data_IF_486688183542
#
_entry.id   IF_486688183542
#
_cell.length_a   1.000
_cell.length_b   1.000
_cell.length_c   1.000
_cell.angle_alpha   90.00
_cell.angle_beta   90.00
_cell.angle_gamma   90.00
#
_symmetry.space_group_name_H-M   'P 1'
#
loop_
_entity.id
_entity.type
_entity.pdbx_description
1 polymer ?
#
# COMPACT_ATOMS: atom_id res chain seq x y z
N UNK A 1 19.27 -4.59 9.36
CA UNK A 1 19.49 -5.76 9.63
C UNK A 1 19.55 -6.20 8.00
N UNK A 2 20.36 -7.10 7.23
CA UNK A 2 20.35 -7.57 5.86
C UNK A 2 19.09 -8.12 5.28
N UNK A 3 18.57 -8.01 4.64
CA UNK A 3 16.87 -8.82 4.50
C UNK A 3 17.21 -10.44 4.44
N UNK A 4 18.51 -10.55 3.71
CA UNK A 4 18.78 -12.23 3.26
C UNK A 4 19.04 -12.85 4.66
N UNK A 5 18.91 -11.98 5.81
CA UNK A 5 18.55 -13.08 7.22
C UNK A 5 17.31 -13.45 7.39
N UNK A 6 16.54 -13.09 6.68
CA UNK A 6 14.71 -13.06 7.12
C UNK A 6 14.48 -14.49 5.98
N UNK A 7 15.13 -14.51 5.32
CA UNK A 7 15.13 -16.14 4.57
C UNK A 7 16.35 -17.38 5.38
N UNK A 8 15.56 -18.72 5.19
CA UNK A 8 16.46 -19.65 5.71
C UNK A 8 16.42 -20.51 4.62
N UNK A 9 17.07 -21.50 4.26
CA UNK A 9 17.53 -22.47 3.38
C UNK A 9 16.48 -23.15 3.24
N UNK A 10 16.08 -24.14 4.21
CA UNK A 10 14.96 -24.65 4.62
C UNK A 10 13.25 -24.16 4.18
N UNK A 11 13.37 -23.04 3.68
CA UNK A 11 12.38 -22.47 3.79
C UNK A 11 12.12 -21.88 2.15
N UNK A 12 13.03 -22.64 1.61
CA UNK A 12 13.08 -22.06 -0.26
C UNK A 12 13.10 -22.71 -1.39
N UNK A 13 12.27 -23.43 -2.08
CA UNK A 13 12.03 -24.26 -3.06
C UNK A 13 12.08 -23.65 -4.38
N UNK A 14 13.56 -23.64 -4.95
CA UNK A 14 13.76 -23.45 -6.07
C UNK A 14 12.90 -23.79 -7.56
N UNK A 15 12.37 -24.96 -7.04
CA UNK A 15 11.43 -25.45 -8.39
C UNK A 15 10.08 -26.03 -7.66
N UNK A 16 8.86 -25.27 -7.72
CA UNK A 16 7.98 -25.22 -7.69
C UNK A 16 6.97 -25.48 -8.62
N UNK A 17 6.04 -26.89 -9.01
CA UNK A 17 5.22 -27.15 -9.85
C UNK A 17 3.85 -26.70 -9.55
N UNK A 18 3.69 -25.77 -9.64
CA UNK A 18 2.36 -24.99 -9.51
C UNK A 18 1.62 -25.00 -10.65
N UNK A 19 0.53 -24.98 -10.66
CA UNK A 19 -0.47 -24.64 -11.52
C UNK A 19 -1.33 -23.17 -11.27
N UNK A 20 -1.38 -22.77 -10.46
CA UNK A 20 -1.91 -21.71 -10.03
C UNK A 20 -1.09 -21.07 -8.38
N UNK A 21 -1.54 -19.81 -8.20
CA UNK A 21 -0.84 -18.84 -7.13
C UNK A 21 -1.13 -19.65 -5.93
N UNK A 22 -2.81 -20.61 -5.96
CA UNK A 22 -3.31 -21.17 -4.62
C UNK A 22 -2.38 -22.96 -4.82
N UNK A 23 -2.41 -22.89 -5.62
CA UNK A 23 -1.25 -24.32 -5.47
C UNK A 23 0.28 -24.15 -5.18
N UNK A 24 0.70 -23.01 -5.61
CA UNK A 24 2.06 -22.46 -4.99
C UNK A 24 1.85 -22.54 -3.52
N UNK A 25 1.04 -21.38 -3.17
CA UNK A 25 0.75 -21.07 -1.42
C UNK A 25 0.55 -22.80 -0.73
N UNK A 26 -0.02 -23.35 -1.49
CA UNK A 26 -0.36 -24.90 -0.74
C UNK A 26 0.99 -25.75 -0.89
N UNK A 27 1.80 -25.60 -1.71
CA UNK A 27 3.20 -26.39 -1.79
C UNK A 27 4.27 -25.85 -0.62
N UNK A 28 4.06 -24.49 -0.61
CA UNK A 28 4.72 -23.54 0.59
C UNK A 28 4.37 -23.31 1.64
N UNK A 29 3.18 -23.75 1.90
CA UNK A 29 2.85 -24.21 3.23
C UNK A 29 3.19 -25.53 3.48
N UNK A 30 3.16 -25.91 2.64
CA UNK A 30 3.58 -27.63 2.97
C UNK A 30 5.03 -27.80 3.78
N UNK A 31 5.76 -27.08 2.32
CA UNK A 31 7.47 -26.99 3.16
C UNK A 31 7.41 -26.58 4.47
N UNK A 32 6.76 -25.57 4.53
CA UNK A 32 7.03 -24.53 5.87
C UNK A 32 6.18 -26.02 7.00
N UNK A 33 5.52 -26.68 6.93
CA UNK A 33 4.85 -27.73 7.96
C UNK A 33 5.62 -28.88 7.83
N UNK A 34 6.82 -29.32 6.93
CA UNK A 34 7.76 -30.59 6.89
C UNK A 34 9.20 -29.48 8.13
N UNK A 35 9.18 -28.59 7.99
CA UNK A 35 9.95 -27.61 9.43
C UNK A 35 9.75 -27.89 9.77
N UNK A 36 8.00 -26.70 10.42
CA UNK A 36 7.49 -27.25 11.84
C UNK A 36 6.27 -28.06 11.92
N UNK A 37 6.48 -29.37 12.37
CA UNK A 37 5.26 -30.25 12.28
C UNK A 37 4.12 -29.77 13.02
N UNK A 38 4.67 -28.94 13.66
CA UNK A 38 3.70 -28.47 15.28
C UNK A 38 2.52 -27.78 14.53
N UNK A 39 2.93 -27.21 13.41
CA UNK A 39 2.15 -26.10 12.88
C UNK A 39 0.93 -26.60 11.72
N UNK A 40 -0.40 -26.48 11.80
CA UNK A 40 -1.32 -26.38 10.55
C UNK A 40 -1.57 -26.33 9.68
N UNK A 41 -0.86 -26.82 8.47
CA UNK A 41 -1.24 -26.60 7.17
C UNK A 41 -2.50 -25.78 6.59
N UNK A 42 -3.37 -26.24 7.41
CA UNK A 42 -4.91 -26.12 7.21
C UNK A 42 -5.14 -24.48 7.84
N UNK A 43 -4.96 -24.41 8.72
CA UNK A 43 -4.99 -23.44 9.95
C UNK A 43 -4.20 -22.04 8.77
N UNK A 44 -2.70 -22.49 8.53
CA UNK A 44 -2.08 -21.33 7.43
C UNK A 44 -2.79 -21.08 5.96
N UNK A 45 -2.76 -22.21 5.29
CA UNK A 45 -4.01 -22.03 4.28
C UNK A 45 -5.21 -20.98 4.15
N UNK A 46 -6.15 -21.79 5.37
CA UNK A 46 -6.94 -20.69 5.73
C UNK A 46 -6.77 -19.04 6.08
N UNK A 47 -5.79 -18.97 6.61
CA UNK A 47 -5.65 -17.81 7.31
C UNK A 47 -4.81 -16.92 5.78
N UNK A 48 -4.40 -17.04 4.96
CA UNK A 48 -3.28 -16.86 3.75
C UNK A 48 -5.13 -16.28 2.85
N UNK A 49 -5.98 -17.32 2.98
CA UNK A 49 -6.88 -17.29 1.86
C UNK A 49 -8.09 -15.90 2.19
N UNK A 50 -8.24 -15.92 3.87
CA UNK A 50 -9.19 -14.74 4.28
C UNK A 50 -8.04 -13.50 3.78
N UNK A 51 -6.93 -13.39 3.91
CA UNK A 51 -6.24 -12.13 3.75
C UNK A 51 -6.31 -12.15 1.76
N UNK A 52 -6.10 -12.97 0.97
CA UNK A 52 -6.29 -12.85 -0.59
C UNK A 52 -7.78 -12.19 -0.71
N UNK A 53 -8.75 -12.59 -0.14
CA UNK A 53 -10.11 -12.10 -0.42
C UNK A 53 -10.18 -10.79 0.11
N UNK A 54 -9.69 -9.98 0.69
CA UNK A 54 -9.60 -8.53 1.19
C UNK A 54 -9.01 -7.67 -0.20
N UNK A 55 -7.85 -8.13 -0.92
CA UNK A 55 -7.53 -7.94 -2.03
C UNK A 55 -6.24 -8.45 -2.33
N UNK A 56 -6.10 -9.17 -3.68
CA UNK A 56 -4.62 -9.54 -4.60
C UNK A 56 -3.22 -8.75 -4.21
N UNK A 57 -2.72 -10.05 -3.85
CA UNK A 57 -1.12 -9.58 -3.06
C UNK A 57 0.04 -9.86 -4.46
N UNK A 58 -0.41 -10.19 -5.59
CA UNK A 58 0.11 -9.55 -6.71
C UNK A 58 0.43 -8.82 -7.21
N UNK A 59 2.02 -8.16 -7.51
CA UNK A 59 2.68 -6.56 -7.34
C UNK A 59 2.82 -6.48 -8.85
N UNK A 60 2.75 -7.32 -9.77
CA UNK A 60 3.05 -7.81 -11.06
C UNK A 60 4.88 -7.95 -11.19
N UNK A 61 5.35 -7.77 -12.47
CA UNK A 61 6.52 -8.36 -12.58
C UNK A 61 6.72 -9.94 -12.25
N UNK A 62 5.69 -10.57 -12.32
CA UNK A 62 5.97 -12.20 -12.12
C UNK A 62 6.21 -12.41 -10.61
N UNK A 63 5.50 -11.31 -9.42
CA UNK A 63 5.84 -11.69 -7.97
C UNK A 63 4.62 -11.68 -7.51
N UNK A 64 4.45 -12.66 -6.27
CA UNK A 64 3.19 -12.35 -5.62
C UNK A 64 3.62 -12.51 -3.94
N UNK A 65 2.95 -11.82 -3.26
CA UNK A 65 3.44 -11.67 -1.56
C UNK A 65 2.16 -12.35 -0.89
N UNK A 66 2.10 -13.49 -1.15
CA UNK A 66 0.93 -13.87 -0.12
C UNK A 66 0.82 -14.17 1.67
N UNK A 67 0.71 -13.51 2.38
CA UNK A 67 0.66 -13.24 3.58
C UNK A 67 -0.36 -13.44 4.60
N UNK A 68 -0.07 -13.72 5.80
CA UNK A 68 -1.00 -13.40 7.13
C UNK A 68 -0.68 -13.42 8.08
N UNK A 69 -1.52 -12.11 8.52
CA UNK A 69 -1.39 -12.69 9.95
C UNK A 69 -1.90 -13.66 11.07
N UNK A 70 -1.37 -14.56 11.70
CA UNK A 70 -2.00 -15.53 12.55
C UNK A 70 -1.17 -15.76 13.65
N UNK A 71 -1.83 -16.36 14.90
CA UNK A 71 -1.49 -17.22 15.94
C UNK A 71 -0.59 -18.39 16.27
N UNK A 72 -0.52 -18.84 14.46
CA UNK A 72 0.17 -20.39 14.65
C UNK A 72 1.51 -20.13 14.72
N UNK A 73 2.06 -18.91 14.47
CA UNK A 73 3.54 -18.62 14.39
C UNK A 73 4.16 -17.54 15.60
N UNK A 74 4.58 -17.42 16.06
CA UNK A 74 5.18 -16.80 17.56
C UNK A 74 6.17 -15.68 16.43
N UNK A 75 7.06 -15.81 15.22
CA UNK A 75 7.84 -15.30 14.90
C UNK A 75 7.39 -15.22 13.33
N UNK A 76 8.38 -14.11 12.31
CA UNK A 76 7.72 -14.23 10.78
C UNK A 76 8.43 -14.97 10.32
N UNK A 77 8.26 -15.71 9.80
CA UNK A 77 8.87 -16.85 9.02
C UNK A 77 8.57 -16.30 6.94
N UNK A 78 9.41 -16.19 6.27
CA UNK A 78 9.34 -15.95 4.90
C UNK A 78 10.05 -17.26 4.28
N UNK A 79 8.83 -17.86 3.41
CA UNK A 79 9.31 -19.09 2.57
C UNK A 79 9.11 -18.88 0.94
N UNK A 80 10.19 -19.11 0.27
CA UNK A 80 10.11 -18.40 -0.85
C UNK A 80 9.78 -19.85 -2.38
N UNK A 81 9.04 -19.55 -2.83
CA UNK A 81 8.86 -20.44 -4.19
C UNK A 81 9.67 -19.83 -5.53
N UNK A 82 10.06 -20.80 -6.50
CA UNK A 82 10.16 -20.17 -7.61
C UNK A 82 9.66 -21.05 -8.43
N UNK A 83 8.95 -20.50 -9.27
CA UNK A 83 8.28 -21.08 -10.29
C UNK A 83 8.59 -20.91 -12.12
N UNK A 84 10.00 -21.79 -12.48
CA UNK A 84 10.42 -21.54 -13.72
C UNK A 84 10.14 -20.89 -14.89
N UNK A 85 8.80 -21.83 -15.18
CA UNK A 85 8.26 -21.62 -16.14
C UNK A 85 7.15 -20.38 -16.22
N UNK A 86 6.78 -20.19 -15.12
CA UNK A 86 5.80 -19.37 -14.63
C UNK A 86 4.44 -19.57 -14.52
N UNK A 87 3.60 -19.40 -14.64
CA UNK A 87 2.20 -19.32 -14.28
C UNK A 87 1.36 -18.20 -14.50
N UNK A 88 0.29 -18.34 -15.33
CA UNK A 88 -0.69 -17.29 -15.67
C UNK A 88 -1.72 -17.02 -14.91
N UNK A 89 -1.97 -15.88 -13.61
CA UNK A 89 -2.46 -15.58 -13.01
C UNK A 89 -2.81 -14.47 -13.17
N UNK A 90 -3.90 -13.55 -12.07
CA UNK A 90 -4.21 -12.64 -11.99
C UNK A 90 -3.54 -11.71 -11.22
N UNK A 91 -2.60 -11.21 -12.68
CA UNK A 91 -1.27 -9.91 -12.18
C UNK A 91 -1.44 -9.37 -12.38
N UNK A 92 -1.51 -7.94 -11.84
CA UNK A 92 -1.91 -6.16 -12.05
C UNK A 92 -1.39 -6.17 -13.55
N UNK A 93 -0.24 -6.83 -14.09
CA UNK A 93 0.32 -6.47 -15.41
C UNK A 93 0.25 -7.63 -16.65
N UNK A 94 -0.27 -8.65 -15.80
CA UNK A 94 -1.03 -9.42 -16.83
C UNK A 94 0.40 -10.40 -17.33
N UNK A 95 1.26 -10.51 -16.77
CA UNK A 95 3.11 -10.89 -17.01
C UNK A 95 2.74 -12.53 -16.18
N UNK A 96 3.15 -13.79 -16.63
CA UNK A 96 3.33 -14.91 -15.78
C UNK A 96 4.30 -14.42 -14.66
N UNK A 97 3.43 -15.60 -13.49
CA UNK A 97 3.59 -15.45 -12.02
C UNK A 97 4.98 -16.47 -11.81
N UNK A 98 6.46 -15.69 -11.47
CA UNK A 98 7.33 -16.36 -11.42
C UNK A 98 7.86 -16.98 -10.22
N UNK A 99 8.01 -16.32 -9.36
CA UNK A 99 7.92 -15.98 -7.78
C UNK A 99 7.20 -15.63 -6.73
N UNK A 100 6.55 -16.47 -5.51
CA UNK A 100 6.15 -16.52 -4.40
C UNK A 100 6.58 -16.50 -3.54
N UNK A 101 6.54 -15.55 -2.62
CA UNK A 101 6.81 -15.31 -1.51
C UNK A 101 6.13 -15.32 0.24
N UNK A 102 5.85 -16.52 0.50
CA UNK A 102 4.66 -16.54 1.55
C UNK A 102 4.95 -16.00 2.83
N UNK A 103 4.69 -15.24 3.51
CA UNK A 103 4.92 -14.35 4.76
C UNK A 103 3.71 -14.82 5.63
N UNK A 104 4.35 -15.44 6.84
CA UNK A 104 3.67 -16.10 7.76
C UNK A 104 3.91 -15.30 9.17
N UNK A 105 3.52 -14.60 10.18
CA UNK A 105 3.12 -13.47 10.65
C UNK A 105 2.61 -13.49 12.07
N UNK A 106 3.30 -13.28 13.39
CA UNK A 106 2.45 -13.00 14.29
C UNK A 106 1.61 -11.77 14.41
N UNK A 107 0.66 -11.63 14.59
CA UNK A 107 -0.28 -10.15 14.96
C UNK A 107 0.21 -9.35 15.87
N UNK A 108 1.10 -9.62 16.83
CA UNK A 108 1.71 -8.77 17.53
C UNK A 108 3.12 -7.66 17.15
N UNK A 109 3.34 -8.08 16.29
CA UNK A 109 4.92 -7.98 15.09
C UNK A 109 4.35 -7.00 14.40
N UNK A 110 3.13 -6.14 14.31
CA UNK A 110 3.61 -5.40 12.79
C UNK A 110 4.30 -4.24 12.11
N UNK A 111 4.82 -3.96 13.40
CA UNK A 111 6.19 -2.79 12.56
C UNK A 111 7.27 -4.25 11.49
N UNK A 112 7.75 -5.02 11.97
CA UNK A 112 8.72 -6.13 11.88
C UNK A 112 8.24 -6.69 10.36
N UNK A 113 6.74 -6.88 10.25
CA UNK A 113 6.13 -7.05 9.24
C UNK A 113 6.26 -6.25 8.32
N UNK A 114 6.12 -5.31 8.18
CA UNK A 114 6.34 -4.38 7.19
C UNK A 114 7.06 -4.15 6.75
N UNK A 115 8.34 -4.11 7.46
CA UNK A 115 9.67 -3.68 7.68
C UNK A 115 10.17 -4.96 6.58
N UNK A 116 9.50 -6.21 6.34
CA UNK A 116 10.15 -7.28 5.86
C UNK A 116 9.29 -6.89 4.51
N UNK A 117 8.01 -6.98 4.37
CA UNK A 117 7.18 -6.65 3.03
C UNK A 117 8.07 -5.45 2.47
N UNK A 118 8.66 -4.19 3.24
CA UNK A 118 9.20 -3.30 2.21
C UNK A 118 10.43 -3.59 1.76
N UNK A 119 11.46 -4.75 2.27
CA UNK A 119 12.57 -4.84 2.42
C UNK A 119 12.08 -5.88 1.04
N UNK A 120 11.22 -6.69 0.74
CA UNK A 120 11.26 -7.75 -0.34
C UNK A 120 10.57 -6.66 -1.19
N UNK A 121 9.50 -5.77 -1.46
CA UNK A 121 9.07 -4.70 -2.05
C UNK A 121 10.42 -3.86 -2.32
N UNK A 122 11.35 -3.92 -2.27
CA UNK A 122 12.95 -3.21 -2.53
C UNK A 122 13.63 -3.92 -3.14
N UNK A 123 13.47 -5.03 -2.53
CA UNK A 123 14.21 -6.23 -3.71
C UNK A 123 14.08 -6.78 -4.77
N UNK A 124 12.64 -7.31 -4.92
CA UNK A 124 11.87 -6.98 -6.15
C UNK A 124 11.81 -5.98 -7.30
N UNK A 125 12.59 -4.85 -6.74
CA UNK A 125 12.70 -3.41 -7.42
C UNK A 125 14.10 -3.47 -8.08
N UNK A 126 15.23 -4.37 -7.79
CA UNK A 126 16.42 -4.38 -8.41
C UNK A 126 16.27 -5.10 -9.32
N UNK A 127 17.06 -4.21 -10.48
CA UNK A 127 16.89 -5.46 -11.69
C UNK A 127 17.99 -6.14 -11.70
N UNK A 128 17.98 -7.04 -12.74
CA UNK A 128 18.10 -8.65 -12.72
C UNK A 128 17.61 -9.13 -11.39
N UNK A 129 17.36 -8.78 -10.48
CA UNK A 129 17.12 -9.67 -9.29
C UNK A 129 16.09 -11.03 -9.30
N UNK A 130 15.10 -11.22 -10.49
CA UNK A 130 14.00 -11.59 -11.02
C UNK A 130 14.74 -12.94 -12.39
N UNK A 131 16.14 -12.48 -12.67
CA UNK A 131 16.52 -13.22 -13.54
C UNK A 131 17.28 -13.82 -13.47
N UNK A 132 18.29 -13.37 -11.89
CA UNK A 132 19.20 -14.42 -11.26
C UNK A 132 18.68 -15.27 -9.98
N UNK A 133 17.53 -15.15 -9.22
CA UNK A 133 16.69 -15.91 -8.83
C UNK A 133 16.21 -16.96 -9.76
N UNK A 134 15.67 -16.50 -10.97
CA UNK A 134 14.90 -17.69 -11.96
C UNK A 134 16.26 -18.69 -12.10
N UNK A 135 17.38 -18.51 -12.03
CA UNK A 135 18.48 -19.26 -12.56
C UNK A 135 19.16 -19.83 -11.45
N UNK A 136 19.02 -19.86 -10.60
CA UNK A 136 18.75 -20.32 -8.76
C UNK A 136 18.96 -21.88 -8.78
N UNK A 137 19.87 -22.47 -8.86
CA UNK A 137 20.20 -24.17 -8.44
C UNK A 137 19.97 -24.45 -7.36
N UNK A 138 19.88 -23.88 -6.25
CA UNK A 138 20.05 -24.01 -4.46
C UNK A 138 19.59 -22.85 -3.72
N UNK A 139 18.61 -23.39 -2.88
CA UNK A 139 18.21 -22.41 -1.23
C UNK A 139 19.41 -21.84 -1.10
N UNK A 140 20.84 -22.03 -0.83
CA UNK A 140 22.11 -21.55 -0.59
C UNK A 140 22.25 -20.18 -1.52
N UNK A 141 22.17 -20.46 -2.99
CA UNK A 141 22.52 -19.35 -4.57
C UNK A 141 21.10 -18.03 -4.33
N UNK A 142 19.84 -19.00 -3.76
CA UNK A 142 19.10 -17.85 -3.84
C UNK A 142 19.23 -16.79 -2.83
N UNK A 143 19.53 -17.18 -1.31
CA UNK A 143 20.27 -16.51 -0.17
C UNK A 143 21.43 -15.66 -0.70
N UNK A 144 22.76 -16.35 -1.18
CA UNK A 144 23.66 -15.34 -2.02
C UNK A 144 23.27 -14.23 -2.75
N UNK A 145 22.20 -14.50 -3.88
CA UNK A 145 21.60 -13.65 -4.37
C UNK A 145 21.32 -12.57 -3.60
N UNK A 146 20.23 -12.65 -3.26
CA UNK A 146 19.71 -11.98 -1.88
C UNK A 146 20.34 -10.97 -1.17
N UNK A 147 21.82 -11.19 -0.20
CA UNK A 147 22.79 -11.26 0.33
C UNK A 147 23.37 -9.72 -0.24
N UNK A 148 24.25 -9.83 -1.54
CA UNK A 148 24.48 -9.11 -2.58
C UNK A 148 24.24 -8.11 -3.02
N UNK A 149 22.39 -7.33 -2.54
CA UNK A 149 21.70 -6.78 -3.33
C UNK A 149 21.91 -5.46 -2.16
N UNK A 150 22.85 -6.01 -0.87
CA UNK A 150 22.79 -4.89 0.00
C UNK A 150 21.37 -4.35 1.11
N UNK A 151 20.48 -4.79 0.53
CA UNK A 151 18.97 -4.29 1.38
C UNK A 151 19.30 -4.72 2.74
N UNK A 152 18.67 -4.05 3.76
CA UNK A 152 18.84 -3.30 4.96
C UNK A 152 17.14 -3.85 5.20
N UNK A 153 16.49 -4.78 6.28
CA UNK A 153 15.65 -4.00 6.90
C UNK A 153 15.83 -3.45 7.75
N UNK A 154 15.31 -2.10 7.41
CA UNK A 154 15.83 -0.85 8.16
C UNK A 154 14.91 -1.04 9.85
N UNK A 155 14.96 -0.18 10.58
CA UNK A 155 14.85 -0.23 11.81
C UNK A 155 13.66 0.46 12.19
N UNK A 156 13.34 1.16 11.32
CA UNK A 156 11.95 2.11 11.08
C UNK A 156 11.03 2.08 9.88
N UNK A 157 9.44 2.26 10.51
CA UNK A 157 8.46 2.04 9.36
C UNK A 157 8.39 2.87 8.97
N UNK A 158 8.69 3.33 7.47
CA UNK A 158 8.14 4.75 7.00
C UNK A 158 7.25 5.67 5.80
N UNK A 159 7.18 6.17 5.65
CA UNK A 159 6.00 6.37 4.45
C UNK A 159 5.42 6.15 3.58
N UNK A 160 7.11 6.00 2.62
CA UNK A 160 7.37 5.07 1.66
C UNK A 160 6.66 3.82 1.48
N UNK A 161 6.47 3.06 2.88
CA UNK A 161 6.07 1.62 2.87
C UNK A 161 4.96 1.12 3.13
N UNK A 162 3.92 2.59 3.29
CA UNK A 162 2.42 2.30 3.13
C UNK A 162 1.72 3.47 2.92
N UNK A 163 2.21 4.00 1.92
CA UNK A 163 1.87 4.91 1.00
C UNK A 163 0.96 4.82 -0.55
N UNK A 164 -0.19 5.20 -0.87
CA UNK A 164 -0.47 4.64 -2.02
C UNK A 164 0.59 5.53 -3.05
N UNK A 165 1.56 4.99 -3.76
CA UNK A 165 2.16 5.47 -4.78
C UNK A 165 1.44 5.71 -6.33
N UNK A 166 1.72 6.59 -6.88
CA UNK A 166 1.10 7.44 -8.16
C UNK A 166 -0.45 7.80 -8.07
N UNK A 167 -0.52 9.01 -6.74
CA UNK A 167 -1.54 9.19 -6.68
C UNK A 167 -2.71 9.84 -7.98
N UNK A 168 -3.79 9.69 -7.92
CA UNK A 168 -4.77 10.39 -9.01
C UNK A 168 -4.69 11.75 -8.34
N UNK A 169 -4.16 12.83 -9.59
CA UNK A 169 -4.11 14.17 -9.01
C UNK A 169 -5.33 15.08 -10.01
N UNK A 170 -5.53 16.49 -9.68
CA UNK A 170 -6.43 17.20 -10.14
C UNK A 170 -5.14 18.94 -10.61
N UNK A 171 -5.34 19.01 -11.63
CA UNK A 171 -5.16 20.75 -11.83
C UNK A 171 -5.75 21.36 -11.26
N UNK A 172 -5.19 22.71 -11.61
CA UNK A 172 -6.30 24.25 -10.85
C UNK A 172 -7.21 24.70 -11.61
N UNK A 173 -7.43 24.14 -13.11
CA UNK A 173 -8.56 24.43 -13.87
C UNK A 173 -9.63 23.42 -13.79
N UNK A 174 -9.04 22.00 -12.86
CA UNK A 174 -10.68 20.85 -12.79
C UNK A 174 -11.32 21.97 -12.24
N UNK A 175 -12.69 21.10 -12.57
CA UNK A 175 -13.77 21.68 -12.06
C UNK A 175 -13.54 21.09 -10.75
N UNK A 176 -15.30 21.64 -10.26
CA UNK A 176 -15.70 20.63 -8.86
C UNK A 176 -16.23 19.28 -9.11
N UNK A 177 -16.82 19.63 -10.43
CA UNK A 177 -17.57 18.16 -10.76
C UNK A 177 -16.50 16.70 -11.58
N UNK A 178 -15.56 17.60 -12.18
CA UNK A 178 -13.77 16.53 -11.81
C UNK A 178 -13.84 15.95 -10.62
N UNK A 179 -13.53 16.68 -9.62
CA UNK A 179 -13.38 16.55 -8.59
C UNK A 179 -14.09 15.07 -8.06
N UNK A 180 -15.49 15.43 -7.97
CA UNK A 180 -16.61 14.70 -7.49
C UNK A 180 -16.51 13.34 -8.36
N UNK A 181 -16.46 13.87 -9.61
CA UNK A 181 -16.28 11.71 -10.39
C UNK A 181 -15.51 11.36 -10.17
N UNK A 182 -13.80 11.86 -9.96
CA UNK A 182 -12.62 11.07 -9.24
C UNK A 182 -13.19 10.20 -8.21
N UNK A 183 -13.72 11.16 -7.09
CA UNK A 183 -14.18 10.62 -5.69
C UNK A 183 -14.84 9.55 -5.68
N UNK A 184 -15.76 9.60 -6.35
CA UNK A 184 -16.78 8.49 -6.43
C UNK A 184 -16.20 6.83 -7.49
N UNK A 185 -15.74 7.59 -8.64
CA UNK A 185 -14.88 6.91 -9.52
C UNK A 185 -13.63 5.81 -8.72
N UNK A 186 -12.75 6.35 -7.99
CA UNK A 186 -11.65 6.01 -7.10
C UNK A 186 -12.20 5.63 -5.60
N UNK A 187 -12.99 5.95 -5.02
CA UNK A 187 -13.66 6.05 -3.56
C UNK A 187 -12.83 6.68 -2.99
N UNK A 188 -12.00 7.60 -2.85
CA UNK A 188 -11.25 8.59 -2.39
C UNK A 188 -11.85 9.80 -1.57
N UNK A 189 -11.55 10.05 -0.64
CA UNK A 189 -12.09 11.64 -0.10
C UNK A 189 -11.41 12.68 -0.16
N UNK A 190 -10.16 12.45 -1.18
CA UNK A 190 -9.11 13.86 -1.29
C UNK A 190 -7.94 13.71 -2.14
N UNK A 191 -7.59 14.63 -2.84
CA UNK A 191 -6.87 14.72 -4.04
C UNK A 191 -5.55 15.75 -4.05
N UNK A 192 -4.19 15.33 -4.34
CA UNK A 192 -2.90 16.53 -4.85
C UNK A 192 -3.83 17.28 -5.58
N UNK A 193 -3.27 18.40 -5.59
CA UNK A 193 -3.65 19.62 -6.76
C UNK A 193 -1.93 19.84 -7.12
N UNK A 194 -1.99 19.69 -8.22
CA UNK A 194 -0.51 19.77 -9.12
C UNK A 194 -0.88 20.77 -10.45
N UNK A 195 0.58 21.86 -10.75
CA UNK A 195 0.72 22.61 -11.46
C UNK A 195 0.92 21.72 -12.78
N UNK A 196 0.39 22.33 -14.28
CA UNK A 196 0.72 21.69 -15.82
C UNK A 196 2.30 21.20 -15.53
N UNK A 197 3.18 21.51 -14.68
CA UNK A 197 4.65 20.39 -14.59
C UNK A 197 4.59 18.86 -13.87
N UNK A 198 3.17 19.07 -13.02
CA UNK A 198 3.57 17.84 -12.13
C UNK A 198 3.60 18.25 -10.86
N UNK A 199 3.94 19.70 -10.49
CA UNK A 199 4.49 20.06 -9.35
C UNK A 199 3.28 20.14 -8.03
N UNK A 200 3.53 19.26 -6.86
CA UNK A 200 2.40 19.60 -5.95
C UNK A 200 2.13 21.39 -5.52
N UNK A 201 0.85 22.03 -5.61
CA UNK A 201 0.27 23.54 -5.57
C UNK A 201 -0.69 23.35 -4.22
N UNK A 202 -0.93 22.40 -4.35
CA UNK A 202 -2.39 22.39 -2.94
C UNK A 202 -2.86 20.87 -2.64
N UNK A 203 -4.46 20.41 -2.07
CA UNK A 203 -4.85 19.83 -1.87
C UNK A 203 -6.63 20.13 -1.79
N UNK A 204 -7.23 19.17 -2.67
CA UNK A 204 -8.66 19.34 -2.52
C UNK A 204 -9.04 18.19 -1.54
N UNK A 205 -10.10 18.64 -1.16
CA UNK A 205 -11.40 17.16 -0.10
C UNK A 205 -12.35 17.48 0.30
N UNK A 206 -13.47 16.52 0.22
CA UNK A 206 -14.32 16.21 0.43
C UNK A 206 -15.11 17.24 1.82
N UNK A 207 -14.46 17.85 2.47
CA UNK A 207 -13.75 18.14 3.75
C UNK A 207 -14.07 19.97 3.37
N UNK A 208 -13.69 20.34 2.02
CA UNK A 208 -13.25 21.59 1.51
C UNK A 208 -14.60 21.56 0.59
N UNK A 209 -14.83 20.34 0.04
CA UNK A 209 -16.02 20.76 -0.88
C UNK A 209 -17.73 21.25 0.19
N UNK A 210 -17.64 20.20 1.14
CA UNK A 210 -18.95 20.23 2.41
C UNK A 210 -18.50 21.89 3.33
N UNK A 211 -17.40 22.25 3.18
CA UNK A 211 -17.60 23.88 3.84
C UNK A 211 -17.99 24.81 2.72
N UNK A 212 -17.68 24.85 1.29
CA UNK A 212 -17.95 25.53 0.73
C UNK A 212 -19.17 25.24 0.55
N UNK A 213 -19.98 24.48 0.05
CA UNK A 213 -21.55 24.01 0.59
C UNK A 213 -22.54 24.42 1.30
N UNK A 214 -21.85 24.32 2.62
CA UNK A 214 -22.48 24.94 3.97
C UNK A 214 -21.60 25.85 4.29
N UNK A 215 -21.56 27.24 4.16
CA UNK A 215 -20.64 28.43 4.30
C UNK A 215 -21.74 28.87 5.80
N UNK A 216 -20.63 29.23 6.57
CA UNK A 216 -20.91 29.36 8.22
C UNK A 216 -21.64 28.07 8.78
N UNK A 217 -20.96 26.82 8.41
CA UNK A 217 -21.80 25.90 9.16
C UNK A 217 -21.39 25.78 10.95
N UNK A 218 -20.92 26.05 11.20
CA UNK A 218 -20.51 26.51 13.14
C UNK A 218 -22.03 27.40 13.33
N UNK A 219 -22.03 28.45 12.61
CA UNK A 219 -23.24 29.17 12.76
C UNK A 219 -24.76 28.21 13.13
N UNK A 220 -25.24 27.62 12.10
CA UNK A 220 -26.29 26.61 11.75
C UNK A 220 -26.31 25.17 12.84
N UNK A 221 -25.30 25.07 13.32
CA UNK A 221 -24.87 24.14 14.58
C UNK A 221 -25.40 24.61 15.95
N UNK A 222 -25.25 25.80 16.12
CA UNK A 222 -25.61 26.96 17.12
C UNK A 222 -26.87 27.41 17.07
N UNK A 223 -27.46 27.33 16.37
CA UNK A 223 -29.29 27.61 15.73
C UNK A 223 -30.02 26.52 14.79
N UNK A 224 -29.62 26.24 14.88
CA UNK A 224 -30.68 24.82 14.47
C UNK A 224 -32.38 25.00 14.08
N UNK A 225 -32.65 26.06 14.56
CA UNK A 225 -34.08 26.45 14.38
C UNK A 225 -34.43 27.39 14.17
N UNK A 226 -33.89 27.70 13.24
CA UNK A 226 -33.82 29.47 12.68
C UNK A 226 -33.08 29.55 11.29
N UNK A 227 -32.96 28.26 10.76
CA UNK A 227 -31.96 28.25 9.77
C UNK A 227 -33.39 28.86 8.40
N UNK A 228 -32.41 29.98 8.14
CA UNK A 228 -33.27 30.84 6.34
C UNK A 228 -32.79 30.90 5.10
N UNK A 229 -30.95 30.85 5.43
CA UNK A 229 -30.48 30.59 4.52
C UNK A 229 -29.28 29.30 4.37
N UNK A 230 -29.56 28.52 4.11
CA UNK A 230 -28.25 27.18 2.97
C UNK A 230 -28.24 27.73 1.93
N UNK A 231 -27.01 27.85 1.38
CA UNK A 231 -26.83 27.61 -0.27
C UNK A 231 -27.67 26.37 -0.84
N UNK A 232 -28.54 26.19 -1.51
CA UNK A 232 -29.11 24.85 -1.51
C UNK A 232 -28.25 23.94 -2.61
N UNK A 233 -27.85 22.70 -2.32
CA UNK A 233 -27.46 21.75 -2.97
C UNK A 233 -27.60 21.88 -4.27
N UNK A 234 -28.79 22.54 -4.83
CA UNK A 234 -29.05 22.71 -6.52
C UNK A 234 -28.38 23.50 -6.72
N UNK A 235 -27.83 24.93 -6.33
CA UNK A 235 -27.23 25.78 -6.52
C UNK A 235 -25.69 25.47 -6.98
N UNK A 236 -25.50 24.67 -6.36
CA UNK A 236 -23.82 24.24 -6.16
C UNK A 236 -24.07 23.04 -7.42
N UNK A 237 -24.64 22.20 -7.70
CA UNK A 237 -25.24 21.31 -8.95
C UNK A 237 -24.93 22.13 -10.35
N UNK A 238 -25.67 23.36 -10.02
CA UNK A 238 -26.10 24.48 -11.27
C UNK A 238 -24.17 24.97 -11.95
N UNK A 239 -23.58 25.07 -10.77
CA UNK A 239 -21.96 25.45 -10.67
C UNK A 239 -21.12 25.09 -11.09
N UNK A 240 -21.57 23.56 -10.68
CA UNK A 240 -20.06 22.89 -10.44
C UNK A 240 -19.11 22.42 -11.72
N UNK A 241 -19.34 23.01 -12.63
CA UNK A 241 -19.25 23.11 -14.70
C UNK A 241 -18.52 24.00 -14.82
N UNK A 242 -18.29 24.88 -14.03
CA UNK A 242 -17.55 26.09 -13.89
C UNK A 242 -16.67 26.77 -12.61
N UNK A 243 -16.88 26.14 -11.73
CA UNK A 243 -16.10 25.85 -10.57
C UNK A 243 -14.73 25.55 -10.44
N UNK A 244 -13.51 26.49 -10.75
CA UNK A 244 -12.80 25.62 -10.09
C UNK A 244 -11.39 25.16 -9.58
N UNK A 245 -10.86 23.97 -9.62
CA UNK A 245 -10.17 23.99 -8.18
C UNK A 245 -9.30 24.94 -7.94
N UNK A 246 -8.66 25.65 -8.31
CA UNK A 246 -8.07 27.11 -7.93
C UNK A 246 -8.58 27.43 -6.68
N UNK A 247 -9.91 27.85 -6.97
CA UNK A 247 -10.80 28.88 -5.64
C UNK A 247 -11.27 27.86 -4.40
N UNK A 248 -11.35 26.46 -4.67
CA UNK A 248 -11.88 25.58 -4.19
C UNK A 248 -10.53 24.89 -3.01
N UNK A 249 -9.86 24.73 -3.41
CA UNK A 249 -8.47 23.60 -3.17
C UNK A 249 -7.59 24.83 -1.77
N UNK A 250 -6.81 23.64 -1.00
CA UNK A 250 -5.93 24.71 0.00
C UNK A 250 -4.65 24.56 -0.50
N UNK A 251 -4.07 25.71 -0.05
CA UNK A 251 -2.40 25.72 -1.02
C UNK A 251 -1.28 25.64 -0.18
N UNK A 252 -1.57 24.98 1.39
CA UNK A 252 -0.80 24.49 2.61
C UNK A 252 -0.76 22.72 2.50
N UNK A 253 -0.92 21.90 1.61
CA UNK A 253 -0.91 20.57 2.16
C UNK A 253 0.18 20.46 3.18
N UNK A 254 -0.45 18.93 3.84
CA UNK A 254 0.70 18.36 4.62
C UNK A 254 1.68 17.46 3.63
N UNK A 255 2.46 17.89 4.05
CA UNK A 255 3.88 17.31 3.39
C UNK A 255 5.15 16.47 4.46
N UNK A 256 5.48 15.40 3.69
CA UNK A 256 6.38 14.62 4.49
C UNK A 256 7.27 14.30 3.63
N UNK A 257 8.55 13.59 3.60
CA UNK A 257 9.76 12.84 2.87
C UNK A 257 9.40 11.61 2.59
N UNK A 258 9.73 10.82 1.56
CA UNK A 258 9.28 9.44 1.43
C UNK A 258 10.11 8.53 2.43
N UNK A 259 11.28 9.36 3.19
CA UNK A 259 11.72 8.33 4.23
C UNK A 259 11.35 8.62 5.27
N UNK A 260 10.23 9.72 5.63
CA UNK A 260 9.73 10.45 7.18
C UNK A 260 9.29 8.82 7.60
N UNK A 261 9.34 8.55 8.63
CA UNK A 261 8.64 7.59 9.88
C UNK A 261 7.18 8.27 9.70
N UNK A 262 6.67 7.01 9.96
CA UNK A 262 5.18 6.94 9.81
C UNK A 262 4.63 7.63 10.90
N UNK A 263 5.47 7.52 12.28
CA UNK A 263 4.75 8.05 13.62
C UNK A 263 5.01 9.66 13.06
N UNK A 264 6.05 10.20 12.45
CA UNK A 264 5.87 11.33 12.21
C UNK A 264 4.49 12.03 11.22
N UNK A 265 4.26 10.97 10.02
CA UNK A 265 3.42 11.28 9.70
C UNK A 265 1.88 11.42 10.36
N UNK A 266 1.61 10.01 11.37
CA UNK A 266 0.47 10.58 12.18
C UNK A 266 0.76 11.45 12.61
N UNK A 267 1.73 12.03 13.73
CA UNK A 267 1.82 13.13 14.37
C UNK A 267 1.45 14.42 13.46
N UNK A 268 2.14 14.97 12.28
CA UNK A 268 1.81 15.62 11.37
C UNK A 268 0.05 15.82 11.39
N UNK A 269 -0.93 15.07 10.80
CA UNK A 269 -1.90 14.70 10.74
C UNK A 269 -2.81 14.87 11.88
N UNK A 270 -2.23 14.89 12.95
CA UNK A 270 -3.17 15.32 14.30
C UNK A 270 -2.81 16.56 14.68
N UNK A 271 -1.69 17.12 14.09
CA UNK A 271 -1.09 18.61 14.69
C UNK A 271 -2.12 19.44 13.83
N UNK A 272 -2.32 19.63 12.51
CA UNK A 272 -2.58 19.94 11.16
C UNK A 272 -3.90 19.24 10.93
N UNK A 273 -4.52 18.33 11.73
CA UNK A 273 -6.03 17.84 11.56
C UNK A 273 -6.35 17.62 10.17
N UNK A 274 -5.84 17.39 9.35
CA UNK A 274 -5.85 16.39 8.31
C UNK A 274 -5.93 15.37 8.47
N UNK A 275 -6.52 14.85 7.59
CA UNK A 275 -7.05 13.50 7.08
C UNK A 275 -6.03 12.15 6.37
N UNK A 276 -4.66 13.58 5.67
CA UNK A 276 -3.66 12.77 4.88
C UNK A 276 -2.51 13.82 4.48
N UNK A 277 -1.27 13.28 4.41
CA UNK A 277 -0.84 13.78 3.94
C UNK A 277 -0.05 13.40 2.59
N UNK A 278 0.78 14.59 2.05
CA UNK A 278 1.39 14.30 0.68
C UNK A 278 2.97 13.95 0.39
N UNK A 279 3.36 12.92 -0.09
CA UNK A 279 4.73 12.50 0.11
C UNK A 279 5.07 12.81 -1.13
N UNK A 280 6.66 13.39 -0.32
CA UNK A 280 7.54 13.89 -1.80
C UNK A 280 8.63 12.80 -1.83
N UNK A 281 9.28 12.81 -2.70
CA UNK A 281 10.97 11.96 -3.17
C UNK A 281 11.07 13.41 -4.03
N UNK A 282 12.68 13.96 -3.46
CA UNK A 282 13.16 15.28 -4.41
C UNK A 282 12.35 16.34 -4.75
N UNK A 283 11.54 16.42 -3.69
CA UNK A 283 10.20 17.72 -4.23
C UNK A 283 8.77 17.20 -5.12
N UNK A 284 9.09 15.95 -5.67
CA UNK A 284 8.75 15.58 -6.14
C UNK A 284 6.95 14.39 -5.61
N UNK A 285 5.93 14.99 -6.18
CA UNK A 285 4.66 13.68 -5.61
C UNK A 285 5.02 12.78 -5.82
N UNK A 286 5.08 12.14 -4.81
CA UNK A 286 4.91 10.02 -5.07
C UNK A 286 4.27 9.64 -4.72
N UNK A 287 3.68 9.72 -3.65
CA UNK A 287 2.27 9.05 -2.64
C UNK A 287 1.56 10.20 -2.17
N UNK A 288 0.45 9.28 -1.49
CA UNK A 288 0.06 10.26 -0.48
C UNK A 288 -0.40 9.46 1.04
N UNK A 289 -0.54 9.13 1.79
CA UNK A 289 -0.81 8.72 3.34
C UNK A 289 -2.01 9.12 3.79
N UNK A 290 -3.20 8.10 3.82
CA UNK A 290 -4.04 8.67 4.75
C UNK A 290 -4.28 7.96 6.31
N UNK A 291 -4.65 8.32 7.26
CA UNK A 291 -5.34 8.10 8.29
C UNK A 291 -6.02 6.80 8.47
N UNK A 292 -6.35 6.32 7.68
CA UNK A 292 -6.99 5.55 6.72
C UNK A 292 -5.84 4.15 6.48
N UNK A 293 -4.96 4.40 5.54
CA UNK A 293 -3.92 3.74 5.26
C UNK A 293 -2.71 2.89 6.75
N UNK A 294 -2.90 4.48 7.58
CA UNK A 294 -2.03 3.94 8.87
C UNK A 294 -2.84 3.21 9.94
N UNK A 295 -3.85 3.42 9.63
CA UNK A 295 -4.83 1.88 10.25
C UNK A 295 -5.06 0.75 10.00
N UNK A 296 -5.40 0.88 8.70
CA UNK A 296 -5.38 -0.91 8.06
C UNK A 296 -3.95 -1.26 7.51
N UNK A 297 -2.95 -0.81 7.48
CA UNK A 297 -1.43 -0.85 7.13
C UNK A 297 -1.27 -1.81 8.42
N UNK A 298 -1.26 -1.06 9.06
CA UNK A 298 -0.39 -1.31 10.48
C UNK A 298 -1.11 -1.91 11.40
N UNK A 299 -1.88 -1.27 11.97
CA UNK A 299 -3.41 -1.63 12.86
C UNK A 299 -4.04 -2.57 13.04
N UNK A 300 -4.66 -2.95 11.57
CA UNK A 300 -5.71 -4.05 11.14
C UNK A 300 -4.69 -5.01 10.17
N UNK A 301 -3.52 -4.54 9.52
CA UNK A 301 -3.25 -5.63 8.65
C UNK A 301 -2.66 -6.83 9.00
#
# INVERSE_FOLDING_TARGET
MKLSKAFKQDLIKTIVKANSKEDAVDQLAELFCEKYPDKSKKEIIKAVNEREKLGNTSIGRGIAFPHARTDIVTDIYVVLGIIPNGIHTNTPDGKPLHIVVLILTPRNIPKRYLQTLSGLAKLFRHADIISNLLKASSPAEVIDIIDKTDIQVEKILTVGDIMTTEPVTVTLDNTLKDVVNIFFKYKISGLPVVDSSGKLTGEISDTDLLKYALPNYKSFIANIANITEVESFEDILRREHSMAVSKLMRKAPAIVDIDAPVVEAAALMLFKKTERVMVLNNGKLVGVVTKSDIISKIIRG
#
